data_IF_138331247739
#
_entry.id   IF_138331247739
#
_cell.length_a   1.000
_cell.length_b   1.000
_cell.length_c   1.000
_cell.angle_alpha   90.00
_cell.angle_beta   90.00
_cell.angle_gamma   90.00
#
_symmetry.space_group_name_H-M   'P 1'
#
loop_
_entity.id
_entity.type
_entity.pdbx_description
1 polymer ?
#
# COMPACT_ATOMS: atom_id res chain seq x y z
N UNK A 1 1.07 -7.61 9.67
CA UNK A 1 1.46 -8.78 9.72
C UNK A 1 0.71 -9.28 8.33
N UNK A 2 -0.30 -8.89 7.98
CA UNK A 2 -0.92 -9.51 6.63
C UNK A 2 -0.41 -8.91 5.15
N UNK A 3 0.51 -8.01 5.09
CA UNK A 3 1.46 -7.25 4.41
C UNK A 3 2.13 -8.39 3.57
N UNK A 4 3.34 -8.98 4.65
CA UNK A 4 4.13 -10.08 3.97
C UNK A 4 3.15 -11.39 3.65
N UNK A 5 1.95 -11.94 3.52
CA UNK A 5 1.70 -12.57 3.03
C UNK A 5 1.23 -12.77 1.73
N UNK A 6 0.35 -11.48 1.33
CA UNK A 6 -0.04 -10.91 -0.24
C UNK A 6 1.21 -10.82 -1.41
N UNK A 7 2.04 -9.77 -0.78
CA UNK A 7 3.30 -9.95 -1.11
C UNK A 7 4.08 -11.33 -1.02
N UNK A 8 3.94 -12.00 -0.60
CA UNK A 8 4.79 -13.70 -1.06
C UNK A 8 3.66 -14.53 -2.07
N UNK A 9 2.75 -14.39 -1.75
CA UNK A 9 1.70 -14.90 -2.93
C UNK A 9 2.07 -14.44 -4.11
N UNK A 10 1.98 -13.33 -4.80
CA UNK A 10 2.54 -12.47 -5.86
C UNK A 10 4.35 -13.33 -5.81
N UNK A 11 4.96 -12.97 -4.93
CA UNK A 11 6.38 -13.25 -5.33
C UNK A 11 6.62 -15.23 -5.72
N UNK A 12 5.24 -15.89 -4.96
CA UNK A 12 5.80 -17.34 -5.06
C UNK A 12 5.27 -18.02 -6.58
N UNK A 13 4.19 -16.58 -7.56
CA UNK A 13 3.43 -17.28 -8.66
C UNK A 13 4.78 -16.82 -9.69
N UNK A 14 5.46 -15.69 -9.43
CA UNK A 14 6.78 -15.57 -10.45
C UNK A 14 7.78 -16.35 -10.24
N UNK A 15 7.63 -16.60 -8.96
CA UNK A 15 9.05 -17.21 -8.71
C UNK A 15 8.67 -18.96 -9.04
N UNK A 16 7.49 -19.40 -9.45
CA UNK A 16 7.28 -20.45 -9.96
C UNK A 16 7.77 -21.01 -10.81
N UNK A 17 6.98 -19.55 -11.77
CA UNK A 17 7.40 -19.57 -13.50
C UNK A 17 8.83 -19.59 -13.26
N UNK A 18 9.26 -18.66 -12.91
CA UNK A 18 10.78 -19.02 -12.99
C UNK A 18 11.72 -20.20 -12.91
N UNK A 19 11.29 -20.90 -12.26
CA UNK A 19 11.87 -22.26 -11.45
C UNK A 19 11.34 -23.05 -12.75
N UNK A 20 10.11 -23.28 -13.41
CA UNK A 20 10.11 -23.87 -14.45
C UNK A 20 10.89 -23.52 -15.56
N UNK A 21 10.96 -22.27 -16.34
CA UNK A 21 11.63 -21.83 -17.22
C UNK A 21 13.42 -22.57 -16.77
N UNK A 22 13.43 -22.20 -15.77
CA UNK A 22 15.36 -22.99 -15.42
C UNK A 22 14.98 -24.51 -15.51
N UNK A 23 14.15 -24.99 -14.87
CA UNK A 23 14.21 -26.64 -14.89
C UNK A 23 14.01 -26.98 -16.75
N UNK A 24 13.41 -26.23 -17.46
CA UNK A 24 13.62 -26.44 -18.99
C UNK A 24 14.67 -26.25 -19.63
N UNK A 25 15.31 -24.96 -19.24
CA UNK A 25 17.01 -24.73 -19.79
C UNK A 25 17.75 -25.67 -19.44
N UNK A 26 17.45 -25.95 -17.79
CA UNK A 26 17.98 -27.03 -17.37
C UNK A 26 18.19 -28.65 -17.82
N UNK A 27 17.45 -28.79 -18.31
CA UNK A 27 16.60 -29.80 -18.83
C UNK A 27 17.84 -30.34 -20.26
N UNK A 28 17.03 -29.35 -21.46
CA UNK A 28 17.72 -28.95 -22.47
C UNK A 28 19.24 -29.27 -22.46
N UNK A 29 19.91 -28.61 -21.88
CA UNK A 29 21.11 -28.53 -21.53
C UNK A 29 21.78 -30.54 -21.19
N UNK A 30 21.19 -30.92 -20.44
CA UNK A 30 21.47 -32.14 -20.43
C UNK A 30 21.37 -33.22 -21.20
N UNK A 31 20.74 -32.87 -22.55
CA UNK A 31 20.55 -33.65 -24.09
C UNK A 31 20.88 -34.97 -23.71
N UNK A 32 19.52 -35.26 -22.75
CA UNK A 32 19.24 -36.76 -23.10
C UNK A 32 18.83 -37.07 -24.07
N UNK A 33 19.96 -38.03 -24.84
CA UNK A 33 19.89 -38.92 -26.52
C UNK A 33 18.33 -38.87 -26.22
N UNK A 34 17.50 -38.40 -27.27
CA UNK A 34 16.21 -37.95 -27.60
C UNK A 34 15.31 -39.61 -27.09
N UNK A 35 15.84 -40.84 -27.56
CA UNK A 35 15.44 -41.96 -27.31
C UNK A 35 15.58 -42.69 -25.85
N UNK A 36 16.44 -42.04 -24.79
CA UNK A 36 16.67 -42.71 -23.63
C UNK A 36 15.37 -42.53 -22.66
N UNK A 37 15.06 -43.60 -22.01
CA UNK A 37 13.72 -43.37 -20.93
C UNK A 37 14.27 -42.38 -19.89
N UNK A 38 13.71 -41.80 -18.96
CA UNK A 38 14.06 -40.56 -18.10
C UNK A 38 14.64 -41.80 -17.17
N UNK A 39 14.75 -42.81 -16.22
CA UNK A 39 15.51 -43.64 -15.81
C UNK A 39 17.12 -43.91 -16.21
N UNK A 40 17.16 -43.54 -17.33
CA UNK A 40 18.50 -44.51 -17.67
C UNK A 40 19.34 -42.98 -17.87
N UNK A 41 18.73 -41.36 -17.85
CA UNK A 41 19.35 -40.47 -17.48
C UNK A 41 19.75 -40.79 -16.25
N UNK A 42 21.05 -40.34 -15.61
CA UNK A 42 21.24 -40.05 -13.67
C UNK A 42 21.23 -38.72 -13.44
N UNK A 43 21.04 -37.88 -14.60
CA UNK A 43 21.18 -36.45 -13.61
C UNK A 43 19.68 -35.77 -14.03
N UNK A 44 18.66 -36.64 -14.78
CA UNK A 44 17.40 -36.18 -14.80
C UNK A 44 16.36 -36.31 -14.10
N UNK A 45 16.10 -37.09 -13.57
CA UNK A 45 15.16 -37.56 -12.03
C UNK A 45 16.09 -36.56 -10.91
N UNK A 46 16.86 -36.61 -10.00
CA UNK A 46 17.14 -35.72 -9.15
C UNK A 46 16.80 -34.24 -9.63
N UNK A 47 17.44 -33.59 -10.78
CA UNK A 47 16.62 -32.05 -11.45
C UNK A 47 15.00 -32.36 -11.02
N UNK A 48 14.35 -33.31 -11.32
CA UNK A 48 13.15 -33.15 -11.37
C UNK A 48 12.68 -33.14 -9.87
N UNK A 49 13.01 -34.40 -9.05
CA UNK A 49 12.47 -34.18 -7.20
C UNK A 49 13.03 -33.02 -6.77
N UNK A 50 13.97 -32.01 -7.56
CA UNK A 50 14.21 -30.87 -6.14
C UNK A 50 13.11 -30.03 -7.26
N UNK A 51 12.31 -29.86 -7.98
CA UNK A 51 11.79 -28.87 -8.64
C UNK A 51 10.00 -29.44 -8.50
N UNK A 52 10.28 -30.31 -7.66
CA UNK A 52 8.66 -31.22 -6.53
C UNK A 52 8.56 -31.94 -7.57
N UNK A 53 8.68 -31.98 -9.00
CA UNK A 53 8.28 -33.27 -9.80
C UNK A 53 8.57 -34.79 -9.82
N UNK A 54 7.37 -35.64 -9.19
CA UNK A 54 7.86 -36.95 -9.15
C UNK A 54 7.27 -37.49 -10.22
N UNK A 55 7.87 -38.33 -11.36
CA UNK A 55 7.06 -39.24 -12.00
C UNK A 55 6.14 -40.24 -11.50
N UNK A 56 5.36 -40.10 -11.84
CA UNK A 56 3.91 -41.39 -11.39
C UNK A 56 4.70 -42.82 -11.54
N UNK A 57 4.57 -43.24 -10.41
CA UNK A 57 4.76 -44.79 -10.39
C UNK A 57 3.54 -45.63 -10.97
N UNK A 58 2.63 -45.63 -11.00
CA UNK A 58 1.62 -46.13 -11.19
C UNK A 58 1.32 -46.22 -12.89
N UNK A 59 1.37 -47.86 -13.27
CA UNK A 59 0.73 -48.62 -14.58
C UNK A 59 0.66 -47.66 -15.85
N UNK A 60 0.94 -48.69 -17.09
CA UNK A 60 0.51 -48.30 -17.85
C UNK A 60 0.92 -46.81 -18.92
N UNK A 61 1.93 -45.77 -18.86
CA UNK A 61 2.27 -45.01 -19.72
C UNK A 61 3.48 -45.37 -20.52
N UNK A 62 3.79 -45.23 -21.70
CA UNK A 62 4.85 -45.54 -22.80
C UNK A 62 6.13 -45.41 -22.04
N UNK A 63 7.15 -45.67 -22.58
CA UNK A 63 8.74 -45.25 -22.16
C UNK A 63 8.68 -43.71 -21.55
N UNK A 64 8.71 -42.70 -20.90
CA UNK A 64 8.50 -41.68 -20.52
C UNK A 64 10.09 -40.74 -21.39
N UNK A 65 10.21 -40.38 -22.27
CA UNK A 65 11.43 -39.90 -22.88
C UNK A 65 11.61 -39.28 -22.50
N UNK A 66 13.01 -38.23 -22.34
CA UNK A 66 13.29 -37.12 -21.81
C UNK A 66 12.71 -35.87 -23.02
N UNK A 67 12.60 -36.74 -24.28
CA UNK A 67 12.15 -35.66 -25.10
C UNK A 67 10.77 -35.50 -25.10
N UNK A 68 9.69 -36.62 -24.53
CA UNK A 68 8.43 -36.24 -24.35
C UNK A 68 8.00 -35.36 -22.84
N UNK A 69 9.36 -35.18 -22.16
CA UNK A 69 9.11 -34.00 -20.61
C UNK A 69 9.14 -33.10 -20.99
N UNK A 70 10.45 -32.71 -21.83
CA UNK A 70 10.71 -31.38 -22.52
C UNK A 70 9.77 -31.03 -23.44
N UNK A 71 9.30 -31.65 -24.02
CA UNK A 71 8.12 -31.05 -24.84
C UNK A 71 7.09 -30.83 -24.31
N UNK A 72 6.67 -31.31 -22.93
CA UNK A 72 5.31 -31.30 -22.70
C UNK A 72 5.80 -29.98 -21.76
N UNK A 73 7.19 -30.09 -20.80
CA UNK A 73 7.50 -28.83 -20.16
C UNK A 73 6.89 -27.53 -20.83
N UNK A 74 7.51 -27.06 -21.92
CA UNK A 74 7.77 -26.35 -23.12
C UNK A 74 6.01 -26.22 -23.32
N UNK A 75 5.56 -26.89 -23.48
CA UNK A 75 3.95 -26.50 -23.81
C UNK A 75 3.18 -25.96 -22.63
N UNK A 76 3.53 -26.45 -21.35
CA UNK A 76 2.67 -25.75 -20.09
C UNK A 76 3.40 -24.51 -19.45
N UNK A 77 5.02 -24.31 -19.88
CA UNK A 77 5.58 -22.79 -20.08
C UNK A 77 4.78 -22.17 -20.77
N UNK A 78 4.79 -22.31 -22.37
CA UNK A 78 4.13 -21.75 -23.11
C UNK A 78 2.62 -21.60 -23.39
N UNK A 79 2.41 -22.24 -22.66
CA UNK A 79 0.51 -22.69 -22.43
C UNK A 79 -0.08 -21.86 -22.01
N UNK A 80 -1.65 -21.67 -22.49
CA UNK A 80 -2.54 -20.84 -21.99
C UNK A 80 -2.53 -21.20 -20.17
N UNK A 81 -2.94 -22.58 -19.76
CA UNK A 81 -3.30 -22.84 -18.82
C UNK A 81 -2.69 -22.18 -17.55
N UNK A 82 -0.95 -21.91 -17.96
CA UNK A 82 -0.69 -21.60 -16.61
C UNK A 82 -0.51 -19.93 -16.62
N UNK A 83 -0.53 -19.60 -17.93
CA UNK A 83 -0.77 -17.94 -17.72
C UNK A 83 -2.36 -17.61 -17.68
N UNK A 84 -3.28 -18.66 -17.76
CA UNK A 84 -4.41 -18.29 -16.87
C UNK A 84 -4.55 -18.45 -15.31
N UNK A 85 -3.96 -19.31 -15.12
CA UNK A 85 -3.40 -19.43 -13.38
C UNK A 85 -2.97 -18.76 -12.99
N UNK A 86 -2.10 -17.47 -13.13
CA UNK A 86 -1.82 -16.74 -13.00
C UNK A 86 -2.38 -15.82 -12.91
N UNK A 87 -2.81 -15.19 -13.77
CA UNK A 87 -3.81 -13.93 -14.09
C UNK A 87 -5.21 -14.32 -13.48
N UNK A 88 -5.65 -15.98 -12.86
CA UNK A 88 -6.36 -15.85 -11.74
C UNK A 88 -6.70 -15.66 -10.64
N UNK A 89 -4.70 -15.71 -10.01
CA UNK A 89 -4.31 -15.80 -9.06
C UNK A 89 -4.31 -14.46 -8.54
N UNK A 90 -4.06 -13.58 -9.78
CA UNK A 90 -3.99 -12.03 -9.80
C UNK A 90 -4.83 -11.28 -9.45
N UNK A 91 -6.13 -11.57 -10.07
CA UNK A 91 -7.34 -11.16 -9.71
C UNK A 91 -7.91 -11.89 -8.25
N UNK A 92 -7.78 -12.88 -7.76
CA UNK A 92 -8.31 -13.22 -6.63
C UNK A 92 -7.53 -12.31 -5.60
N UNK A 93 -6.37 -11.96 -5.41
CA UNK A 93 -5.81 -11.33 -4.77
C UNK A 93 -6.15 -10.02 -4.67
N UNK A 94 -6.13 -9.20 -5.77
CA UNK A 94 -6.83 -8.09 -6.35
C UNK A 94 -7.91 -7.58 -5.37
N UNK A 95 -8.96 -8.48 -5.77
CA UNK A 95 -10.24 -8.47 -5.17
C UNK A 95 -10.34 -8.60 -3.76
N UNK A 96 -9.38 -9.69 -3.20
CA UNK A 96 -9.18 -9.52 -1.49
C UNK A 96 -8.53 -8.29 -0.86
N UNK A 97 -7.78 -7.34 -1.78
CA UNK A 97 -6.81 -6.32 -1.41
C UNK A 97 -7.80 -4.94 -1.86
N UNK A 98 -8.74 -5.22 -2.42
CA UNK A 98 -9.39 -3.78 -2.71
C UNK A 98 -10.41 -3.52 -1.81
N UNK A 99 -11.50 -4.37 -0.63
CA UNK A 99 -11.77 -3.40 0.10
C UNK A 99 -10.89 -3.33 1.18
N UNK A 100 -9.93 -3.50 1.62
CA UNK A 100 -9.15 -3.30 2.57
C UNK A 100 -8.58 -1.92 2.21
N UNK A 101 -8.65 -1.11 1.12
CA UNK A 101 -7.81 -0.50 0.62
C UNK A 101 -9.10 0.75 0.08
N UNK A 102 -10.17 0.82 0.29
CA UNK A 102 -11.71 1.52 0.55
C UNK A 102 -12.04 1.75 1.62
N UNK A 103 -11.46 0.56 2.67
CA UNK A 103 -12.04 0.90 4.08
C UNK A 103 -10.87 1.78 4.77
N UNK A 104 -9.81 1.70 4.58
CA UNK A 104 -9.10 2.05 5.41
C UNK A 104 -8.70 3.67 4.82
N UNK A 105 -9.10 4.16 3.47
CA UNK A 105 -9.38 5.44 2.48
C UNK A 105 -10.72 6.11 3.10
N UNK A 106 -11.65 5.45 3.63
CA UNK A 106 -13.02 6.00 4.01
C UNK A 106 -12.75 6.33 5.07
N UNK A 107 -11.89 5.41 5.69
CA UNK A 107 -11.69 5.57 7.58
C UNK A 107 -10.63 7.09 8.12
N UNK A 108 -9.66 6.99 6.81
CA UNK A 108 -8.93 8.34 7.03
C UNK A 108 -9.64 9.31 6.30
N UNK A 109 -10.48 9.60 5.51
CA UNK A 109 -11.40 10.67 4.96
C UNK A 109 -12.15 11.02 6.18
N UNK A 110 -12.96 10.26 6.81
CA UNK A 110 -13.61 10.63 7.86
C UNK A 110 -12.86 11.33 9.53
N UNK A 111 -12.06 10.53 9.45
CA UNK A 111 -10.92 10.94 10.58
C UNK A 111 -11.04 12.48 10.04
N UNK A 112 -9.89 12.77 8.74
CA UNK A 112 -9.68 13.90 8.77
C UNK A 112 -10.93 14.93 8.44
N UNK A 113 -11.91 14.68 7.87
CA UNK A 113 -13.04 15.84 7.83
C UNK A 113 -13.76 15.85 9.28
N UNK A 114 -13.85 14.69 10.43
CA UNK A 114 -14.12 15.09 11.43
C UNK A 114 -12.74 16.09 12.39
N UNK A 115 -11.59 16.50 12.15
CA UNK A 115 -10.47 16.99 13.08
C UNK A 115 -11.17 18.50 12.06
N UNK A 116 -11.30 18.77 10.72
CA UNK A 116 -11.33 19.61 9.72
C UNK A 116 -12.59 20.59 10.55
N UNK A 117 -13.90 19.77 10.83
CA UNK A 117 -15.15 20.08 11.68
C UNK A 117 -14.78 20.65 12.90
N UNK A 118 -13.99 20.17 13.67
CA UNK A 118 -13.89 20.07 15.11
C UNK A 118 -13.34 22.12 14.77
N UNK A 119 -11.97 22.28 13.76
CA UNK A 119 -11.37 23.06 13.95
C UNK A 119 -11.92 24.16 13.06
N UNK A 120 -12.51 24.12 12.17
CA UNK A 120 -13.47 25.11 11.75
C UNK A 120 -14.54 25.26 13.17
N UNK A 121 -15.46 24.62 13.63
CA UNK A 121 -16.42 24.62 14.75
C UNK A 121 -15.66 25.75 15.56
N UNK A 122 -14.23 25.34 16.22
CA UNK A 122 -13.51 26.32 16.95
C UNK A 122 -13.12 27.68 16.52
N UNK A 123 -12.96 28.04 15.31
CA UNK A 123 -12.47 28.57 14.29
C UNK A 123 -13.76 30.30 14.29
N UNK A 124 -15.31 29.20 13.87
CA UNK A 124 -16.49 30.38 13.74
C UNK A 124 -16.74 30.65 15.27
N UNK A 125 -16.50 29.83 16.15
CA UNK A 125 -16.62 30.63 18.03
C UNK A 125 -15.78 31.34 18.00
N UNK A 126 -14.34 31.85 17.64
CA UNK A 126 -13.85 32.75 18.07
C UNK A 126 -13.87 33.91 17.53
N UNK A 127 -14.54 33.23 15.73
CA UNK A 127 -14.71 34.55 15.04
C UNK A 127 -15.76 35.36 15.36
N UNK A 128 -17.07 34.41 15.69
CA UNK A 128 -18.15 35.03 16.45
C UNK A 128 -18.37 36.01 17.81
N UNK A 129 -17.17 35.52 18.73
CA UNK A 129 -16.81 35.78 19.94
C UNK A 129 -15.54 36.90 19.81
N UNK A 130 -15.19 36.90 18.90
CA UNK A 130 -13.89 38.52 18.75
C UNK A 130 -15.20 39.21 18.31
N UNK A 131 -16.08 39.35 17.15
CA UNK A 131 -17.04 40.15 16.78
C UNK A 131 -17.60 40.74 17.59
N UNK A 132 -18.70 39.75 18.59
CA UNK A 132 -18.93 40.04 19.99
C UNK A 132 -18.50 40.98 20.49
N UNK A 133 -17.17 40.75 21.18
CA UNK A 133 -16.23 41.72 22.30
C UNK A 133 -16.04 42.65 21.70
N UNK A 134 -15.91 42.80 20.23
CA UNK A 134 -15.28 44.38 19.29
C UNK A 134 -17.11 45.24 19.44
N UNK A 135 -17.80 44.88 18.82
CA UNK A 135 -19.41 45.19 19.34
C UNK A 135 -19.71 45.87 20.27
N UNK A 136 -19.43 44.94 21.15
CA UNK A 136 -19.77 45.08 22.89
C UNK A 136 -18.91 46.18 23.58
N UNK A 137 -17.60 46.29 22.93
CA UNK A 137 -16.28 47.48 23.85
C UNK A 137 -16.85 48.68 22.70
N UNK A 138 -17.29 48.41 21.59
CA UNK A 138 -17.56 50.04 21.11
C UNK A 138 -19.13 50.65 21.47
N UNK A 139 -19.65 49.81 21.65
CA UNK A 139 -21.13 50.58 22.88
C UNK A 139 -21.13 50.91 24.36
N UNK A 140 -19.69 50.41 24.83
CA UNK A 140 -19.01 50.48 26.21
C UNK A 140 -18.10 51.58 26.19
N UNK A 141 -17.92 52.03 24.84
CA UNK A 141 -17.25 53.50 24.95
C UNK A 141 -17.70 54.29 24.86
N UNK A 142 -18.11 54.96 25.69
CA UNK A 142 -18.85 56.21 26.17
C UNK A 142 -18.25 57.09 25.63
N UNK A 143 -19.24 58.26 24.67
CA UNK A 143 -18.32 59.41 23.65
C UNK A 143 -17.60 60.51 24.39
N UNK A 144 -18.50 60.53 25.92
CA UNK A 144 -18.06 61.44 27.29
C UNK A 144 -16.74 60.75 27.28
N UNK A 145 -16.03 59.48 27.61
CA UNK A 145 -14.96 58.96 27.59
C UNK A 145 -13.81 59.62 26.72
N UNK A 146 -13.98 59.77 25.51
CA UNK A 146 -13.61 60.69 24.65
C UNK A 146 -13.73 62.42 24.79
N UNK A 147 -14.42 62.73 25.01
CA UNK A 147 -14.62 63.94 25.36
C UNK A 147 -14.31 64.60 26.89
N UNK A 148 -13.93 63.83 28.01
CA UNK A 148 -12.75 64.06 28.60
C UNK A 148 -11.83 64.05 28.34
N UNK A 149 -11.43 64.70 27.35
CA UNK A 149 -10.00 65.34 26.93
C UNK A 149 -9.63 66.53 28.44
N UNK A 150 -9.45 65.39 29.75
CA UNK A 150 -9.19 66.53 30.35
C UNK A 150 -8.61 65.61 31.92
N UNK A 151 -7.08 65.26 31.95
CA UNK A 151 -6.62 64.56 33.19
C UNK A 151 -7.06 63.43 33.46
N UNK A 152 -5.91 62.41 33.31
CA UNK A 152 -5.58 61.09 33.86
C UNK A 152 -7.13 60.20 33.13
N UNK A 153 -6.34 59.31 32.38
CA UNK A 153 -6.70 58.20 31.42
C UNK A 153 -5.80 57.06 32.31
N UNK A 154 -6.55 56.84 33.48
CA UNK A 154 -6.33 55.24 34.13
C UNK A 154 -6.20 54.51 32.68
N UNK A 155 -4.59 53.58 32.52
CA UNK A 155 -4.05 53.02 32.31
C UNK A 155 -4.81 51.75 31.97
N UNK A 156 -5.31 51.10 30.65
CA UNK A 156 -5.68 49.83 30.75
C UNK A 156 -4.88 48.70 30.24
N UNK A 157 -3.83 49.04 30.43
CA UNK A 157 -2.29 47.85 30.03
C UNK A 157 -1.61 48.91 31.39
N UNK A 158 -1.74 47.61 32.33
CA UNK A 158 -0.21 48.13 33.93
C UNK A 158 0.81 48.10 33.56
N UNK A 159 1.23 47.33 32.61
CA UNK A 159 2.63 46.76 32.46
C UNK A 159 3.37 47.28 31.03
N UNK A 160 3.25 48.40 29.96
CA UNK A 160 3.99 48.67 28.84
C UNK A 160 3.67 50.39 29.44
N UNK A 161 5.15 50.58 29.89
CA UNK A 161 5.66 52.05 29.96
C UNK A 161 6.22 52.44 28.53
N UNK A 162 5.38 53.08 27.44
CA UNK A 162 6.25 53.09 25.86
C UNK A 162 6.94 54.25 25.30
N UNK A 163 6.58 55.34 27.28
CA UNK A 163 6.57 56.68 26.29
C UNK A 163 6.89 57.53 27.73
N UNK A 164 8.08 57.76 28.00
CA UNK A 164 8.65 58.72 29.04
C UNK A 164 9.43 59.42 28.02
N UNK A 165 8.77 60.43 27.52
CA UNK A 165 9.28 61.46 26.61
C UNK A 165 9.80 62.51 27.95
N UNK A 166 11.16 62.60 28.30
CA UNK A 166 11.79 63.43 28.94
C UNK A 166 12.20 64.75 28.36
N UNK A 167 11.34 65.80 28.32
CA UNK A 167 11.76 67.15 27.64
C UNK A 167 11.65 67.92 29.08
N UNK A 168 12.88 69.21 29.07
CA UNK A 168 13.21 69.58 30.44
C UNK A 168 12.50 70.90 30.03
#
# INVERSE_FOLDING_TARGET
MVHHYLSWAVYLTDRLWESLLKLHSDLERLQCSKAKPLHQCADAPPLLYRNGFTPTDGTLQPPLTCSKVIAKLKAVVAGQPIANLMTAMDLFLYNIRTPFFYTLLTLWSIATLLLAHTVLYHLDILLIRSHFVRSKASHLIDAKALLTHGRKMLSLYKDVDYFDDDLY
#
